data_IF_736404115664
#
_entry.id   IF_736404115664
#
_cell.length_a   1.000
_cell.length_b   1.000
_cell.length_c   1.000
_cell.angle_alpha   90.00
_cell.angle_beta   90.00
_cell.angle_gamma   90.00
#
_symmetry.space_group_name_H-M   'P 1'
#
loop_
_entity.id
_entity.type
_entity.pdbx_description
1 polymer ?
#
# COMPACT_ATOMS: atom_id res chain seq x y z
N UNK A 1 -16.01 -4.87 19.03
CA UNK A 1 -15.14 -3.37 18.11
C UNK A 1 -14.62 -2.97 19.51
N UNK A 2 -13.15 -3.43 19.80
CA UNK A 2 -11.87 -3.04 19.77
C UNK A 2 -11.88 -1.45 19.02
N UNK A 3 -12.18 -0.29 19.18
CA UNK A 3 -11.27 1.12 18.50
C UNK A 3 -10.07 0.85 18.17
N UNK A 4 -9.67 0.18 17.38
CA UNK A 4 -7.86 0.29 17.03
C UNK A 4 -7.44 1.51 17.26
N UNK A 5 -6.10 1.70 18.68
CA UNK A 5 -5.95 3.07 18.84
C UNK A 5 -5.51 3.32 17.64
N UNK A 6 -5.91 5.37 17.03
CA UNK A 6 -4.76 5.59 15.55
C UNK A 6 -3.49 5.48 15.62
N UNK A 7 -3.06 5.59 16.84
CA UNK A 7 -1.49 4.94 17.32
C UNK A 7 -1.28 3.91 17.77
N UNK A 8 -0.74 2.76 17.03
CA UNK A 8 -0.09 1.28 17.98
C UNK A 8 1.26 2.07 18.69
N UNK A 9 1.01 1.78 19.97
CA UNK A 9 2.38 1.94 20.59
C UNK A 9 3.79 1.89 20.16
N UNK A 10 3.80 0.40 19.03
CA UNK A 10 5.13 0.21 18.64
C UNK A 10 5.04 1.04 17.74
N UNK A 11 4.13 1.35 16.57
CA UNK A 11 4.39 2.28 15.84
C UNK A 11 5.14 3.39 15.95
N UNK A 12 4.19 4.02 16.80
CA UNK A 12 4.78 5.52 17.42
C UNK A 12 6.43 5.49 18.09
N UNK A 13 7.07 4.45 18.64
CA UNK A 13 8.40 3.95 19.29
C UNK A 13 9.04 4.22 18.10
N UNK A 14 8.84 2.98 17.03
CA UNK A 14 9.44 3.24 15.95
C UNK A 14 9.68 4.28 15.19
N UNK A 15 8.36 5.07 15.02
CA UNK A 15 8.76 6.52 13.86
C UNK A 15 9.44 7.58 14.93
N UNK A 16 9.91 7.42 16.00
CA UNK A 16 10.62 8.03 16.78
C UNK A 16 11.99 7.77 16.60
N UNK A 17 12.08 6.44 16.56
CA UNK A 17 13.42 6.37 16.17
C UNK A 17 13.90 6.50 14.81
N UNK A 18 13.42 6.40 13.61
CA UNK A 18 13.39 6.96 12.69
C UNK A 18 13.52 8.37 11.97
N UNK A 19 12.90 9.44 12.90
CA UNK A 19 12.77 11.07 13.42
C UNK A 19 14.58 11.00 13.20
N UNK A 20 15.10 10.14 14.14
CA UNK A 20 16.28 10.36 14.30
C UNK A 20 17.18 10.06 13.06
N UNK A 21 16.92 8.77 12.52
CA UNK A 21 17.85 8.31 11.37
C UNK A 21 17.53 9.36 10.20
N UNK A 22 16.52 9.76 10.11
CA UNK A 22 16.23 11.13 8.86
C UNK A 22 16.66 12.14 9.54
N UNK A 23 17.44 12.39 10.07
CA UNK A 23 18.34 13.95 10.53
C UNK A 23 19.81 13.46 9.13
N UNK A 24 19.71 12.32 8.48
CA UNK A 24 20.99 12.42 7.92
C UNK A 24 20.88 13.35 6.35
N UNK A 25 21.78 14.16 5.97
CA UNK A 25 21.65 14.81 4.77
C UNK A 25 21.49 14.35 3.77
N UNK A 26 21.78 13.07 3.72
CA UNK A 26 21.51 12.40 1.70
C UNK A 26 20.16 12.17 1.60
N UNK A 27 19.23 11.97 3.51
CA UNK A 27 17.70 12.07 3.43
C UNK A 27 17.48 13.23 3.49
N UNK A 28 17.37 14.47 3.83
CA UNK A 28 16.81 15.52 4.23
C UNK A 28 16.92 16.33 2.59
N UNK A 29 18.15 16.70 2.19
CA UNK A 29 17.97 17.01 0.85
C UNK A 29 17.01 16.72 -0.39
N UNK A 30 16.23 15.66 -0.25
CA UNK A 30 14.74 15.47 -0.79
C UNK A 30 13.78 16.31 -0.57
N UNK A 31 14.11 16.51 0.36
CA UNK A 31 13.17 18.34 0.92
C UNK A 31 13.78 19.89 0.88
N UNK A 32 13.80 20.14 0.27
CA UNK A 32 14.86 21.44 0.03
C UNK A 32 14.62 22.64 1.53
N UNK A 33 13.24 22.28 1.84
CA UNK A 33 12.84 23.23 2.82
C UNK A 33 13.50 22.79 4.01
N UNK A 34 13.05 21.43 4.37
CA UNK A 34 13.58 21.00 5.49
C UNK A 34 15.05 20.86 5.73
N UNK A 35 15.61 20.66 4.44
CA UNK A 35 17.33 20.44 4.39
C UNK A 35 17.58 22.20 4.59
N UNK A 36 17.56 23.14 4.43
CA UNK A 36 17.67 24.46 4.47
C UNK A 36 17.42 24.79 6.31
N UNK A 37 16.46 24.00 6.70
CA UNK A 37 16.05 24.47 8.37
C UNK A 37 17.13 23.30 9.11
N UNK A 38 17.64 22.23 8.53
CA UNK A 38 18.07 21.32 9.15
C UNK A 38 20.03 21.99 9.02
N UNK A 39 20.42 22.99 8.00
CA UNK A 39 21.56 23.49 7.92
C UNK A 39 21.73 24.56 8.76
N UNK A 40 20.33 25.24 8.99
CA UNK A 40 20.38 26.20 9.80
C UNK A 40 20.14 25.90 11.18
N UNK A 41 19.99 24.64 11.57
CA UNK A 41 20.01 24.13 13.30
C UNK A 41 21.96 24.07 13.51
N UNK A 42 22.30 23.59 12.69
CA UNK A 42 23.77 23.31 12.30
C UNK A 42 24.24 24.64 12.62
N UNK A 43 24.24 25.56 12.10
CA UNK A 43 24.70 26.74 12.14
C UNK A 43 24.56 27.19 13.51
N UNK A 44 23.04 27.44 14.18
CA UNK A 44 22.62 27.46 15.66
C UNK A 44 23.68 26.87 16.22
N UNK A 45 23.72 25.19 16.14
CA UNK A 45 24.72 24.86 17.19
C UNK A 45 25.72 25.30 17.11
N UNK A 46 26.54 25.80 16.47
CA UNK A 46 27.72 26.36 15.88
C UNK A 46 27.62 28.07 16.77
N UNK A 47 26.91 28.67 16.26
CA UNK A 47 26.79 30.17 16.65
C UNK A 47 26.52 29.65 18.58
N UNK A 48 25.72 28.84 18.91
CA UNK A 48 25.89 28.63 20.43
C UNK A 48 27.27 28.13 21.16
N UNK A 49 27.81 27.20 20.80
CA UNK A 49 29.02 26.78 21.44
C UNK A 49 29.59 28.08 21.10
N UNK A 50 29.56 28.85 20.20
CA UNK A 50 30.71 29.95 19.70
C UNK A 50 30.36 30.80 21.66
N UNK A 51 29.22 31.39 21.14
CA UNK A 51 28.60 31.96 22.34
C UNK A 51 29.21 32.11 24.13
N UNK A 52 29.11 30.56 23.89
CA UNK A 52 30.10 30.21 25.41
C UNK A 52 31.42 30.71 25.90
N UNK A 53 31.92 31.46 24.79
CA UNK A 53 33.77 31.79 25.10
C UNK A 53 33.26 33.36 24.33
N UNK A 54 32.49 34.17 23.64
CA UNK A 54 32.58 35.38 23.11
C UNK A 54 30.99 35.97 22.83
N UNK A 55 30.61 36.65 23.36
CA UNK A 55 29.05 37.25 23.91
C UNK A 55 28.87 38.23 22.84
N UNK A 56 29.77 38.17 21.79
CA UNK A 56 29.22 38.97 20.45
C UNK A 56 28.30 38.72 19.33
N UNK A 57 27.83 36.96 19.78
CA UNK A 57 26.59 37.07 18.64
C UNK A 57 25.48 37.01 19.54
N UNK A 58 25.12 37.73 20.80
CA UNK A 58 23.80 37.82 21.79
C UNK A 58 24.44 36.89 22.76
N UNK A 59 23.23 36.58 23.65
CA UNK A 59 22.85 35.66 24.55
C UNK A 59 23.11 34.32 24.66
N UNK A 60 23.36 33.98 25.22
CA UNK A 60 23.92 32.16 24.93
C UNK A 60 22.47 31.35 25.45
N UNK A 61 21.55 31.94 26.39
CA UNK A 61 20.05 31.73 26.60
C UNK A 61 19.49 31.91 24.94
N UNK A 62 19.24 32.86 24.70
CA UNK A 62 18.44 32.66 23.15
C UNK A 62 19.03 32.20 22.22
N UNK A 63 20.06 31.98 22.02
CA UNK A 63 20.66 31.09 21.27
C UNK A 63 20.39 29.70 21.12
N UNK A 64 20.55 28.69 22.55
CA UNK A 64 20.04 27.84 22.86
C UNK A 64 18.97 27.70 22.84
N UNK A 65 18.06 28.32 22.99
CA UNK A 65 16.51 28.30 23.07
C UNK A 65 16.15 28.74 21.28
N UNK A 66 17.11 29.07 20.45
CA UNK A 66 16.46 29.39 18.82
C UNK A 66 17.28 27.70 18.08
N UNK A 67 18.32 26.84 18.90
CA UNK A 67 18.87 25.92 18.58
C UNK A 67 17.78 24.46 19.11
N UNK A 68 17.36 24.73 20.02
CA UNK A 68 16.02 23.75 20.58
C UNK A 68 14.89 23.95 20.03
N UNK A 69 14.42 24.83 19.42
CA UNK A 69 13.03 25.04 18.42
C UNK A 69 13.10 24.63 17.04
N UNK A 70 14.55 25.12 16.41
CA UNK A 70 14.68 24.32 14.91
C UNK A 70 15.02 22.96 15.56
N UNK A 71 15.79 22.47 16.21
CA UNK A 71 15.87 20.97 16.52
C UNK A 71 15.01 20.25 15.97
N UNK A 72 14.12 20.38 17.59
CA UNK A 72 12.52 20.07 17.65
C UNK A 72 11.67 20.23 16.45
N UNK A 73 11.53 21.22 15.57
CA UNK A 73 11.13 21.19 14.63
C UNK A 73 11.41 20.14 13.69
N UNK A 74 12.96 20.16 13.20
CA UNK A 74 13.09 18.85 12.30
C UNK A 74 12.52 17.82 12.98
N UNK A 75 12.42 17.09 13.73
CA UNK A 75 12.81 15.48 14.79
C UNK A 75 10.81 15.61 14.66
N UNK A 76 10.41 16.62 14.67
CA UNK A 76 8.38 16.59 14.67
C UNK A 76 8.23 16.41 12.93
N UNK A 77 9.13 17.28 11.86
CA UNK A 77 8.76 16.63 10.75
C UNK A 77 8.99 15.73 10.05
N UNK A 78 10.10 14.97 10.63
CA UNK A 78 10.86 13.67 10.50
C UNK A 78 9.91 12.63 11.06
N UNK A 79 9.26 12.65 12.59
CA UNK A 79 8.38 11.75 12.93
C UNK A 79 7.39 11.75 12.35
N UNK A 80 6.56 12.98 11.58
CA UNK A 80 5.28 13.44 10.77
C UNK A 80 5.54 12.25 9.44
N UNK A 81 6.33 12.46 8.94
CA UNK A 81 6.93 11.63 7.97
C UNK A 81 6.66 9.84 7.92
N UNK A 82 7.63 9.92 9.05
CA UNK A 82 7.95 8.54 9.14
C UNK A 82 6.73 7.96 9.66
N UNK A 83 5.56 8.36 10.78
CA UNK A 83 4.51 7.83 10.80
C UNK A 83 3.70 7.28 10.15
N UNK A 84 3.45 8.32 9.13
CA UNK A 84 2.51 8.29 8.03
C UNK A 84 3.47 7.41 6.49
N UNK A 85 4.49 6.94 6.59
CA UNK A 85 5.45 6.09 6.00
C UNK A 85 4.85 4.37 6.42
N UNK A 86 5.12 4.88 7.82
CA UNK A 86 4.87 3.21 8.57
C UNK A 86 3.41 2.73 8.38
N UNK A 87 2.64 3.29 7.87
CA UNK A 87 1.16 3.31 7.85
C UNK A 87 1.01 2.94 6.15
N UNK A 88 1.43 3.56 5.65
CA UNK A 88 1.55 3.13 4.20
C UNK A 88 2.12 1.77 3.57
N UNK A 89 3.26 1.28 4.90
CA UNK A 89 4.05 -0.17 4.65
C UNK A 89 2.69 -1.03 5.32
N UNK A 90 1.70 -0.76 6.05
CA UNK A 90 0.59 -1.49 6.73
C UNK A 90 0.10 -2.26 5.71
N UNK A 91 -0.49 -1.46 4.23
CA UNK A 91 -0.94 -1.61 3.73
C UNK A 91 -0.56 -3.09 2.59
N UNK A 92 0.92 -2.87 2.26
CA UNK A 92 1.79 -3.81 1.71
C UNK A 92 1.90 -5.20 2.35
N UNK A 93 2.03 -4.72 3.99
CA UNK A 93 2.26 -5.89 4.78
C UNK A 93 1.01 -6.75 4.82
N UNK A 94 -0.29 -6.47 4.60
CA UNK A 94 -1.61 -7.05 4.94
C UNK A 94 -1.81 -8.07 3.11
N UNK A 95 -1.45 -7.43 2.09
CA UNK A 95 -1.11 -8.14 1.10
C UNK A 95 -0.57 -9.11 0.87
N UNK A 96 1.17 -8.97 1.52
CA UNK A 96 1.92 -9.75 1.95
C UNK A 96 1.57 -11.50 2.77
N UNK A 97 0.57 -10.48 4.01
CA UNK A 97 -0.12 -11.95 4.75
C UNK A 97 -0.84 -12.79 4.09
N UNK A 98 -1.78 -11.81 3.29
CA UNK A 98 -2.76 -12.83 2.32
C UNK A 98 -2.00 -14.46 2.01
N UNK A 99 -0.92 -13.98 1.15
CA UNK A 99 -0.04 -14.92 0.41
C UNK A 99 0.58 -15.72 1.55
N UNK A 100 1.37 -14.88 2.65
CA UNK A 100 1.85 -15.63 3.57
C UNK A 100 1.07 -16.90 4.18
N UNK A 101 -0.08 -16.00 4.16
CA UNK A 101 -1.12 -17.33 5.38
C UNK A 101 -1.53 -18.32 3.96
N UNK A 102 -1.31 -18.43 2.30
CA UNK A 102 -2.30 -19.49 1.93
C UNK A 102 -1.43 -20.65 1.51
N UNK A 103 -1.62 -21.90 2.33
CA UNK A 103 -1.31 -23.37 2.92
C UNK A 103 -1.17 -23.64 1.37
N UNK A 104 0.14 -24.34 0.79
CA UNK A 104 0.73 -25.26 -0.21
C UNK A 104 0.64 -26.73 0.67
N UNK A 105 0.23 -27.70 0.10
CA UNK A 105 0.34 -28.86 0.14
C UNK A 105 1.30 -29.52 -0.95
N UNK A 106 2.93 -29.39 -0.32
CA UNK A 106 3.98 -29.69 -0.91
C UNK A 106 3.92 -31.49 -1.30
N UNK A 107 4.26 -32.16 -2.15
CA UNK A 107 4.80 -33.41 -2.18
C UNK A 107 6.04 -33.63 -2.14
N UNK A 108 6.55 -34.21 -1.27
CA UNK A 108 8.05 -34.51 -0.43
C UNK A 108 8.16 -36.00 -0.82
N UNK A 109 8.81 -36.90 -1.95
CA UNK A 109 8.26 -37.88 -1.92
C UNK A 109 7.04 -38.82 -1.90
N UNK A 110 6.53 -39.50 -0.72
CA UNK A 110 5.15 -39.88 -0.90
C UNK A 110 4.76 -39.30 0.08
N UNK A 111 4.66 -38.22 0.28
CA UNK A 111 4.34 -37.82 1.48
C UNK A 111 3.80 -36.12 0.70
N UNK A 112 3.12 -35.49 1.59
CA UNK A 112 2.08 -34.44 1.41
C UNK A 112 2.33 -33.43 2.72
N UNK A 113 3.47 -32.99 2.26
CA UNK A 113 3.85 -31.67 3.56
C UNK A 113 2.97 -30.67 3.79
N UNK A 114 2.20 -29.81 4.84
CA UNK A 114 1.56 -28.67 4.30
C UNK A 114 2.49 -27.38 4.35
N UNK A 115 3.08 -26.35 3.57
CA UNK A 115 4.09 -25.35 3.86
C UNK A 115 3.31 -24.27 3.46
N UNK A 116 4.06 -22.93 3.61
CA UNK A 116 3.50 -21.67 3.24
C UNK A 116 4.29 -21.84 1.83
N UNK A 117 3.10 -20.55 0.80
CA UNK A 117 3.51 -20.64 0.14
C UNK A 117 4.73 -19.54 -0.65
N UNK A 118 4.71 -19.38 0.41
CA UNK A 118 6.52 -18.47 0.31
C UNK A 118 7.08 -19.17 0.18
N UNK A 119 7.38 -20.55 0.56
CA UNK A 119 8.70 -21.55 0.70
C UNK A 119 8.66 -22.43 -0.41
N UNK A 120 7.68 -22.25 -1.21
CA UNK A 120 7.50 -22.99 -2.45
C UNK A 120 8.80 -22.11 -3.43
N UNK A 121 9.45 -23.30 -4.04
CA UNK A 121 10.54 -23.18 -5.16
C UNK A 121 10.20 -23.84 -6.20
N UNK A 122 11.03 -22.83 -7.33
CA UNK A 122 11.17 -22.99 -8.66
C UNK A 122 11.52 -25.11 -9.09
N UNK A 123 10.45 -26.19 -9.23
CA UNK A 123 10.84 -27.06 -8.95
C UNK A 123 10.40 -28.18 -8.46
N UNK A 124 9.71 -27.61 -7.45
CA UNK A 124 8.46 -27.96 -6.37
C UNK A 124 7.58 -28.91 -7.11
N UNK A 125 6.56 -29.67 -6.34
CA UNK A 125 5.77 -30.09 -6.54
C UNK A 125 4.69 -29.78 -5.50
N UNK A 126 3.22 -29.73 -5.77
CA UNK A 126 2.39 -29.31 -4.94
C UNK A 126 1.21 -29.65 -5.07
N UNK A 127 0.02 -30.23 -4.69
CA UNK A 127 -1.24 -30.77 -5.01
C UNK A 127 -2.40 -29.30 -4.63
N UNK A 128 -3.22 -29.36 -5.14
CA UNK A 128 -4.83 -29.16 -4.78
C UNK A 128 -5.82 -29.41 -5.26
N UNK A 129 -7.02 -29.21 -4.93
CA UNK A 129 -7.79 -30.38 -4.72
C UNK A 129 -9.34 -28.64 -4.43
N UNK A 130 -10.41 -29.30 -5.01
CA UNK A 130 -11.48 -28.50 -5.00
C UNK A 130 -11.58 -27.67 -3.76
N UNK A 131 -11.87 -26.14 -3.97
CA UNK A 131 -11.60 -25.30 -2.94
C UNK A 131 -10.81 -24.65 -2.43
N UNK A 132 -9.34 -25.07 -3.02
CA UNK A 132 -7.97 -25.02 -2.33
C UNK A 132 -7.36 -23.53 -3.33
N UNK A 133 -6.87 -22.46 -3.12
CA UNK A 133 -6.47 -21.46 -3.71
C UNK A 133 -4.57 -22.38 -4.01
N UNK A 134 -4.47 -21.84 -5.60
CA UNK A 134 -3.91 -22.35 -5.92
C UNK A 134 -2.48 -21.33 -5.57
N UNK A 135 -1.56 -21.87 -5.11
CA UNK A 135 -0.40 -21.29 -4.30
C UNK A 135 0.62 -20.45 -4.75
N UNK A 136 0.99 -21.03 -6.23
CA UNK A 136 2.11 -20.36 -6.92
C UNK A 136 1.65 -20.62 -8.36
N UNK A 137 2.45 -20.02 -9.12
CA UNK A 137 2.52 -20.08 -10.54
C UNK A 137 2.80 -21.40 -11.15
N UNK A 138 2.27 -22.04 -11.73
CA UNK A 138 2.51 -23.62 -11.85
C UNK A 138 2.28 -24.12 -13.46
N UNK A 139 2.88 -25.42 -14.05
CA UNK A 139 2.06 -26.16 -14.72
C UNK A 139 1.40 -27.44 -14.49
N UNK A 140 0.70 -27.96 -14.89
CA UNK A 140 -0.06 -29.53 -14.10
C UNK A 140 0.56 -30.42 -14.68
N UNK A 141 1.15 -31.30 -13.98
CA UNK A 141 1.35 -32.86 -14.33
C UNK A 141 0.61 -33.44 -14.46
N UNK A 142 -0.54 -33.76 -13.50
CA UNK A 142 -0.81 -34.83 -13.20
C UNK A 142 -2.52 -34.48 -12.67
N UNK A 143 -3.66 -34.65 -13.60
CA UNK A 143 -5.21 -34.19 -13.40
C UNK A 143 -5.46 -33.35 -14.41
N UNK A 144 -6.95 -33.08 -13.81
CA UNK A 144 -7.83 -31.76 -14.91
C UNK A 144 -8.33 -31.14 -13.79
N UNK A 145 -8.46 -30.03 -13.70
CA UNK A 145 -9.67 -29.15 -12.38
C UNK A 145 -10.13 -27.80 -13.37
N UNK A 146 -11.47 -27.75 -12.82
CA UNK A 146 -11.81 -26.32 -13.31
C UNK A 146 -11.29 -25.38 -12.42
N UNK A 147 -11.30 -24.26 -13.00
CA UNK A 147 -10.65 -23.36 -12.11
C UNK A 147 -11.13 -22.26 -12.54
N UNK A 148 -11.66 -20.72 -11.17
CA UNK A 148 -12.02 -19.83 -11.37
C UNK A 148 -10.60 -18.35 -11.64
N UNK A 149 -10.53 -18.36 -12.60
CA UNK A 149 -9.53 -17.19 -12.65
C UNK A 149 -9.89 -15.60 -13.05
N UNK A 150 -11.18 -15.68 -12.63
CA UNK A 150 -11.72 -14.13 -12.19
C UNK A 150 -11.20 -12.87 -11.95
N UNK A 151 -10.32 -13.70 -10.99
CA UNK A 151 -9.45 -12.32 -10.24
C UNK A 151 -8.24 -11.95 -11.26
N UNK A 152 -7.88 -12.83 -12.14
CA UNK A 152 -7.15 -12.50 -13.36
C UNK A 152 -7.31 -12.25 -14.40
N UNK A 153 -8.39 -13.17 -15.11
CA UNK A 153 -8.38 -12.71 -16.64
C UNK A 153 -10.07 -11.81 -16.54
N UNK A 154 -10.48 -11.37 -15.25
CA UNK A 154 -11.94 -10.78 -14.77
C UNK A 154 -13.27 -11.41 -15.83
N UNK A 155 -12.96 -12.84 -15.84
CA UNK A 155 -14.08 -13.82 -16.27
C UNK A 155 -14.71 -14.69 -15.57
N UNK A 156 -15.82 -14.36 -15.40
CA UNK A 156 -16.41 -15.39 -14.15
C UNK A 156 -16.99 -17.07 -14.61
N UNK A 157 -16.60 -17.31 -15.88
CA UNK A 157 -16.93 -18.70 -16.37
C UNK A 157 -15.73 -19.50 -16.04
N UNK A 158 -15.85 -20.26 -15.35
CA UNK A 158 -14.42 -20.97 -14.86
C UNK A 158 -13.54 -21.86 -16.06
N UNK A 159 -12.56 -22.33 -16.30
CA UNK A 159 -11.53 -22.81 -16.79
C UNK A 159 -11.26 -23.88 -16.67
N UNK A 160 -11.34 -24.89 -17.68
CA UNK A 160 -10.86 -26.33 -17.74
C UNK A 160 -9.40 -26.26 -17.86
N UNK A 161 -8.36 -26.90 -16.80
CA UNK A 161 -7.04 -27.11 -17.17
C UNK A 161 -6.61 -28.32 -16.92
N UNK A 162 -5.81 -29.08 -17.43
CA UNK A 162 -5.62 -30.13 -17.81
C UNK A 162 -3.84 -30.55 -17.89
N UNK A 163 -3.19 -31.40 -17.80
CA UNK A 163 -2.20 -32.28 -17.29
C UNK A 163 -1.48 -31.73 -19.40
N UNK A 164 -0.57 -31.38 -19.37
CA UNK A 164 -0.08 -31.72 -20.86
C UNK A 164 -0.88 -30.49 -21.89
N UNK A 165 0.18 -30.02 -22.99
CA UNK A 165 -0.63 -29.27 -24.16
C UNK A 165 -0.43 -27.74 -23.65
N UNK A 166 -1.78 -27.03 -24.43
CA UNK A 166 -2.01 -25.46 -24.03
C UNK A 166 -2.48 -24.73 -23.30
N UNK A 167 -3.09 -25.55 -22.22
CA UNK A 167 -3.85 -25.44 -20.99
C UNK A 167 -3.22 -26.05 -19.60
N UNK A 168 -2.44 -26.49 -19.70
CA UNK A 168 -1.58 -26.84 -18.33
C UNK A 168 -0.93 -25.62 -17.36
N UNK A 169 -0.96 -24.76 -17.68
CA UNK A 169 -0.41 -23.37 -17.01
C UNK A 169 -1.98 -23.04 -16.01
N UNK A 170 -1.30 -22.89 -14.99
CA UNK A 170 -1.82 -22.46 -13.66
C UNK A 170 -1.28 -21.09 -13.06
N UNK A 171 -2.27 -20.20 -12.48
CA UNK A 171 -1.56 -18.91 -11.98
C UNK A 171 -1.61 -18.76 -10.09
N UNK A 172 -0.96 -18.34 -9.47
CA UNK A 172 -0.98 -18.64 -7.81
C UNK A 172 -2.24 -17.29 -8.18
N UNK A 173 -3.07 -17.67 -6.51
CA UNK A 173 -4.06 -16.79 -6.30
C UNK A 173 -5.32 -17.53 -7.11
N UNK A 174 -5.61 -17.78 -8.00
CA UNK A 174 -6.62 -18.73 -8.91
C UNK A 174 -6.98 -19.50 -7.87
N UNK A 175 -8.62 -19.81 -7.84
CA UNK A 175 -9.26 -21.09 -7.10
C UNK A 175 -9.37 -22.18 -7.94
N UNK A 176 -9.28 -23.54 -7.11
CA UNK A 176 -9.55 -24.88 -7.57
C UNK A 176 -10.77 -25.48 -7.49
N UNK A 177 -12.31 -25.32 -8.25
CA UNK A 177 -13.51 -25.71 -8.41
C UNK A 177 -13.68 -27.11 -8.13
N UNK A 178 -13.05 -27.78 -9.25
CA UNK A 178 -13.72 -29.42 -9.02
C UNK A 178 -12.72 -29.94 -9.23
N UNK A 179 -12.50 -31.61 -8.97
CA UNK A 179 -11.41 -32.40 -8.94
C UNK A 179 -9.64 -31.89 -8.28
N UNK A 180 -8.61 -32.80 -8.48
CA UNK A 180 -7.82 -32.43 -7.87
C UNK A 180 -6.75 -32.23 -9.05
N UNK A 181 -5.83 -31.62 -8.81
CA UNK A 181 -4.31 -31.49 -9.53
C UNK A 181 -2.71 -31.30 -9.00
N UNK A 182 -2.01 -32.03 -10.11
CA UNK A 182 -0.54 -31.95 -9.09
C UNK A 182 0.37 -30.97 -10.42
N UNK A 183 0.56 -29.74 -9.47
CA UNK A 183 1.51 -28.54 -10.30
C UNK A 183 2.47 -28.84 -9.96
N UNK A 184 3.85 -28.56 -10.88
CA UNK A 184 5.13 -28.22 -10.67
C UNK A 184 5.15 -26.74 -11.08
N UNK A 185 5.69 -25.95 -9.75
CA UNK A 185 6.58 -24.64 -9.56
C UNK A 185 6.65 -24.32 -10.92
N UNK A 186 6.63 -22.99 -11.37
CA UNK A 186 7.81 -22.62 -12.64
C UNK A 186 8.40 -21.56 -12.37
N UNK A 187 7.79 -20.91 -11.27
CA UNK A 187 8.62 -19.08 -11.01
C UNK A 187 9.12 -19.64 -9.81
N UNK A 188 10.29 -18.43 -9.38
CA UNK A 188 11.05 -18.65 -8.70
C UNK A 188 10.53 -17.15 -7.13
N UNK A 189 10.62 -17.84 -5.90
CA UNK A 189 9.87 -16.73 -5.43
C UNK A 189 10.53 -15.48 -5.27
N UNK A 190 9.52 -14.68 -5.45
CA UNK A 190 9.75 -12.55 -5.88
C UNK A 190 8.82 -12.65 -7.55
N UNK A 191 8.57 -13.90 -8.12
CA UNK A 191 8.71 -13.25 -10.12
C UNK A 191 7.17 -14.18 -9.86
N UNK A 192 6.12 -14.22 -8.81
CA UNK A 192 5.01 -14.85 -9.09
C UNK A 192 4.03 -13.73 -9.88
N UNK A 193 2.87 -14.10 -10.40
CA UNK A 193 2.36 -12.71 -11.16
C UNK A 193 1.44 -12.23 -9.48
N UNK A 194 1.34 -12.94 -8.36
CA UNK A 194 1.11 -12.07 -7.10
C UNK A 194 2.05 -11.33 -6.33
N UNK A 195 3.45 -11.64 -6.45
CA UNK A 195 4.53 -11.01 -6.63
C UNK A 195 4.88 -9.68 -7.31
N UNK A 196 4.18 -9.71 -8.73
CA UNK A 196 4.32 -8.24 -9.30
C UNK A 196 3.58 -7.35 -8.99
N UNK A 197 2.27 -7.89 -8.66
CA UNK A 197 1.27 -6.54 -8.04
C UNK A 197 1.23 -6.61 -7.04
N UNK A 198 2.14 -7.15 -5.74
CA UNK A 198 2.10 -6.72 -4.54
C UNK A 198 3.72 -5.68 -5.04
N UNK A 199 4.72 -5.73 -5.83
CA UNK A 199 5.13 -4.47 -6.00
C UNK A 199 5.48 -3.71 -6.71
N UNK A 200 4.16 -3.94 -7.57
CA UNK A 200 3.24 -2.34 -8.23
C UNK A 200 2.42 -1.77 -6.84
N UNK A 201 2.24 -2.44 -6.01
CA UNK A 201 1.49 -1.46 -4.66
C UNK A 201 2.70 -1.20 -3.95
N UNK A 202 3.35 -1.47 -3.81
CA UNK A 202 4.56 -0.91 -3.36
C UNK A 202 5.38 -0.11 -3.68
N UNK A 203 5.35 0.29 -4.68
CA UNK A 203 6.28 1.23 -6.29
C UNK A 203 5.27 2.37 -6.03
N UNK A 204 4.11 1.71 -5.97
CA UNK A 204 2.81 3.18 -6.31
C UNK A 204 2.74 3.86 -5.66
N UNK A 205 3.01 3.68 -4.14
CA UNK A 205 2.25 4.43 -2.71
C UNK A 205 3.85 5.92 -2.61
N UNK A 206 4.48 5.85 -3.64
CA UNK A 206 5.29 6.63 -2.94
C UNK A 206 5.29 7.89 -4.39
N UNK A 207 4.39 7.59 -5.50
CA UNK A 207 4.35 8.34 -6.56
C UNK A 207 4.04 10.16 -5.61
N UNK A 208 4.64 11.21 -5.98
CA UNK A 208 3.95 12.33 -5.47
C UNK A 208 2.67 12.86 -5.91
N UNK A 209 2.10 13.71 -5.48
CA UNK A 209 0.51 14.14 -6.45
C UNK A 209 1.51 15.41 -7.00
N UNK A 210 0.29 15.66 -7.77
CA UNK A 210 0.47 16.99 -8.83
C UNK A 210 0.78 18.36 -7.72
N UNK A 211 0.24 18.63 -6.74
CA UNK A 211 -0.30 19.35 -5.69
C UNK A 211 1.12 19.35 -4.95
N UNK A 212 1.51 18.24 -4.50
CA UNK A 212 2.61 18.24 -3.80
C UNK A 212 3.91 18.30 -4.79
N UNK A 213 4.28 18.16 -5.92
CA UNK A 213 5.01 18.70 -6.79
C UNK A 213 4.61 19.99 -6.68
N UNK A 214 4.03 20.90 -7.22
CA UNK A 214 3.32 22.33 -7.91
C UNK A 214 3.66 23.06 -6.00
N UNK A 215 3.08 22.39 -5.06
CA UNK A 215 4.27 23.34 -3.81
C UNK A 215 5.43 23.18 -3.51
N UNK A 216 5.62 22.16 -4.07
CA UNK A 216 7.43 22.07 -3.43
C UNK A 216 8.67 22.57 -4.57
N UNK A 217 7.67 23.10 -5.60
CA UNK A 217 8.34 24.17 -6.99
C UNK A 217 8.20 25.28 -5.77
N UNK A 218 7.18 25.46 -5.62
CA UNK A 218 7.15 27.03 -4.91
C UNK A 218 7.61 27.47 -3.63
N UNK A 219 7.47 26.65 -3.17
CA UNK A 219 7.90 26.28 -1.73
C UNK A 219 9.52 26.51 -1.61
N UNK A 220 10.06 25.80 -2.63
CA UNK A 220 11.45 25.82 -2.97
C UNK A 220 12.20 27.48 -3.66
N UNK A 221 11.18 28.18 -4.31
CA UNK A 221 11.60 29.15 -5.05
C UNK A 221 11.07 30.57 -3.68
N UNK A 222 10.35 29.77 -2.86
CA UNK A 222 10.43 30.96 -1.45
C UNK A 222 11.10 30.76 -0.82
N UNK A 223 12.19 29.54 -0.74
CA UNK A 223 13.03 29.26 0.32
C UNK A 223 14.17 30.02 -0.37
N UNK A 224 14.23 30.26 -1.64
CA UNK A 224 15.56 30.61 -2.22
C UNK A 224 15.53 32.35 -2.07
N UNK A 225 14.34 32.69 -2.06
CA UNK A 225 14.02 34.24 -2.50
C UNK A 225 14.48 34.62 -0.79
N UNK A 226 14.25 33.86 0.26
CA UNK A 226 13.97 34.61 1.88
C UNK A 226 15.90 33.86 1.86
N UNK A 227 16.24 32.89 1.79
CA UNK A 227 18.34 32.57 1.96
C UNK A 227 18.68 33.84 1.01
N UNK A 228 18.28 34.69 0.38
CA UNK A 228 18.87 35.70 -0.54
C UNK A 228 18.07 36.87 0.59
N UNK A 229 17.32 37.12 0.63
CA UNK A 229 16.83 38.22 1.73
C UNK A 229 17.73 38.31 3.12
N UNK A 230 17.93 37.37 3.56
CA UNK A 230 18.26 37.43 5.01
C UNK A 230 20.00 37.25 4.61
N UNK A 231 20.38 36.89 3.71
CA UNK A 231 22.21 36.68 3.67
C UNK A 231 22.04 38.42 3.13
N UNK A 232 21.57 39.16 2.38
CA UNK A 232 21.97 40.35 1.55
C UNK A 232 20.97 40.93 3.09
N UNK A 233 20.67 41.09 4.07
CA UNK A 233 20.50 42.19 5.33
C UNK A 233 21.20 42.08 6.31
N UNK A 234 22.58 41.55 6.39
CA UNK A 234 23.47 41.77 7.05
C UNK A 234 24.62 42.50 6.72
N UNK A 235 24.90 42.74 5.30
CA UNK A 235 25.18 43.92 4.54
C UNK A 235 24.93 45.39 4.86
N UNK A 236 23.25 45.01 4.63
CA UNK A 236 22.66 46.36 4.94
C UNK A 236 22.56 47.00 6.22
N UNK A 237 22.99 46.33 7.22
CA UNK A 237 22.24 46.56 8.64
C UNK A 237 23.66 46.89 8.99
N UNK A 238 24.84 46.41 8.79
CA UNK A 238 26.37 46.79 8.97
C UNK A 238 26.97 48.37 8.54
N UNK A 239 25.92 48.81 7.22
CA UNK A 239 25.81 49.87 6.85
C UNK A 239 25.07 50.87 7.37
N UNK A 240 24.25 50.85 8.15
CA UNK A 240 23.42 51.02 9.09
C UNK A 240 23.77 51.33 10.37
N UNK A 241 24.72 51.19 10.52
CA UNK A 241 25.72 50.66 12.12
C UNK A 241 24.45 50.06 13.17
N UNK A 242 23.64 48.92 12.27
CA UNK A 242 22.90 48.31 13.26
C UNK A 242 23.18 46.88 13.39
N UNK A 243 23.67 46.33 15.12
CA UNK A 243 23.93 45.21 15.15
C UNK A 243 22.59 43.95 14.76
N UNK A 244 22.94 43.12 13.69
CA UNK A 244 21.69 42.13 13.88
C UNK A 244 22.74 40.94 14.46
N UNK A 245 22.35 39.87 14.73
CA UNK A 245 22.94 38.08 15.13
C UNK A 245 23.25 37.55 13.99
N UNK A 246 23.75 36.38 14.05
CA UNK A 246 23.45 35.17 13.07
C UNK A 246 22.13 34.28 13.98
N UNK A 247 21.75 34.44 14.80
CA UNK A 247 20.92 33.65 15.45
C UNK A 247 19.53 34.86 15.26
N UNK A 248 19.37 35.99 14.36
CA UNK A 248 17.98 36.88 14.80
C UNK A 248 17.80 36.96 13.37
N UNK A 249 18.81 36.60 12.31
CA UNK A 249 18.70 36.11 10.73
C UNK A 249 18.26 34.72 10.78
N UNK A 250 18.63 34.03 11.30
CA UNK A 250 18.28 32.54 11.40
C UNK A 250 16.68 32.62 12.00
N UNK A 251 16.19 33.50 12.65
CA UNK A 251 14.94 33.38 13.35
C UNK A 251 14.39 34.01 12.59
N UNK A 252 14.53 35.41 11.87
CA UNK A 252 13.86 35.77 10.71
C UNK A 252 13.64 34.62 9.67
N UNK A 253 14.79 33.99 9.00
CA UNK A 253 14.30 33.14 8.00
C UNK A 253 13.53 32.24 8.30
N UNK A 254 13.27 31.42 9.09
CA UNK A 254 12.74 30.37 9.69
C UNK A 254 11.00 31.29 9.76
N UNK A 255 11.00 32.02 10.14
CA UNK A 255 9.84 32.57 10.39
C UNK A 255 8.88 32.89 9.12
N UNK A 256 10.06 33.12 8.07
CA UNK A 256 9.73 33.52 6.44
C UNK A 256 9.71 32.37 5.51
N UNK A 257 9.92 31.12 6.19
CA UNK A 257 9.68 29.80 5.21
C UNK A 257 8.85 29.09 5.90
N UNK A 258 7.81 28.61 5.11
CA UNK A 258 6.53 27.70 5.52
C UNK A 258 7.01 26.37 6.08
N UNK A 259 8.01 26.06 7.22
CA UNK A 259 8.01 25.22 7.19
C UNK A 259 7.15 23.74 7.58
N UNK A 260 6.13 24.20 8.39
CA UNK A 260 5.09 23.60 8.67
C UNK A 260 4.60 22.47 7.19
N UNK A 261 4.26 23.48 6.38
CA UNK A 261 3.89 22.70 4.97
C UNK A 261 4.82 21.93 4.82
N UNK A 262 6.15 22.35 4.45
CA UNK A 262 7.40 21.71 3.69
C UNK A 262 7.34 20.20 4.44
N UNK A 263 7.41 20.12 6.17
CA UNK A 263 7.72 19.15 7.06
C UNK A 263 6.20 17.92 7.03
N UNK A 264 4.61 18.51 6.22
CA UNK A 264 3.67 17.74 6.78
C UNK A 264 3.21 17.47 5.25
N UNK A 265 3.53 18.19 4.55
CA UNK A 265 3.08 18.08 2.77
C UNK A 265 3.19 16.36 2.44
N UNK A 266 4.80 15.36 2.57
CA UNK A 266 3.85 13.96 2.27
C UNK A 266 2.93 13.45 3.12
N UNK A 267 2.79 13.55 4.69
CA UNK A 267 2.10 13.26 5.88
C UNK A 267 0.70 13.51 5.04
N UNK A 268 0.27 14.29 4.54
CA UNK A 268 -1.42 14.44 4.29
C UNK A 268 -1.86 13.55 2.93
N UNK A 269 -0.76 13.37 1.86
CA UNK A 269 -0.90 12.53 0.57
C UNK A 269 -1.31 10.98 1.02
N UNK A 270 -0.60 10.56 2.46
CA UNK A 270 -0.47 9.24 3.24
C UNK A 270 -1.81 9.43 3.61
N UNK A 271 -1.61 10.27 4.80
CA UNK A 271 -3.19 10.24 5.35
C UNK A 271 -4.80 9.94 4.62
N UNK A 272 -4.53 10.92 3.26
CA UNK A 272 -5.21 10.65 2.49
C UNK A 272 -5.49 9.29 1.96
N UNK A 273 -4.45 8.14 1.92
CA UNK A 273 -4.64 7.02 1.33
C UNK A 273 -5.14 6.25 2.55
N UNK A 274 -4.89 6.17 4.08
CA UNK A 274 -5.74 6.11 5.00
C UNK A 274 -6.76 5.93 5.05
N UNK A 275 -7.59 7.30 4.83
CA UNK A 275 -8.45 7.66 4.73
C UNK A 275 -9.51 6.54 3.82
N UNK A 276 -9.30 6.49 2.78
CA UNK A 276 -9.39 5.28 1.73
C UNK A 276 -9.79 4.11 2.09
N UNK A 277 -8.49 3.51 2.94
CA UNK A 277 -8.29 2.21 3.18
C UNK A 277 -9.58 2.24 3.87
N UNK A 278 -10.13 3.02 5.10
CA UNK A 278 -10.82 2.90 6.38
C UNK A 278 -11.96 2.48 5.62
N UNK A 279 -12.54 3.23 4.62
CA UNK A 279 -13.78 3.12 3.59
C UNK A 279 -13.27 2.13 2.47
N UNK A 280 -12.83 1.08 3.10
CA UNK A 280 -12.64 -0.29 2.02
C UNK A 280 -12.14 0.17 0.75
N UNK A 281 -11.51 1.28 0.41
CA UNK A 281 -10.96 1.46 -0.88
C UNK A 281 -9.62 1.60 -0.73
N UNK A 282 -9.09 -0.01 -1.64
CA UNK A 282 -7.33 0.02 -1.58
C UNK A 282 -7.19 1.19 -3.10
N UNK A 283 -6.12 1.72 -2.72
CA UNK A 283 -5.66 3.17 -3.95
C UNK A 283 -3.84 2.65 -4.17
N UNK A 284 -3.88 3.59 -5.47
CA UNK A 284 -2.61 2.98 -5.67
C UNK A 284 -1.28 3.66 -5.25
N UNK A 285 -2.26 4.89 -4.93
CA UNK A 285 -1.13 6.31 -4.59
C UNK A 285 -1.98 7.33 -4.16
N UNK A 286 -0.73 8.24 -3.16
CA UNK A 286 -2.24 9.45 -3.11
C UNK A 286 -1.99 10.83 -4.16
N UNK A 287 -1.46 10.29 -5.16
CA UNK A 287 -2.05 11.10 -6.70
C UNK A 287 -3.51 10.10 -6.81
N UNK A 288 -3.75 9.46 -6.71
CA UNK A 288 -4.87 8.49 -7.36
C UNK A 288 -5.86 8.92 -6.37
N UNK A 289 -6.06 8.90 -4.83
CA UNK A 289 -6.58 10.01 -4.23
C UNK A 289 -7.24 11.13 -4.67
N UNK A 290 -6.13 11.85 -4.76
CA UNK A 290 -6.85 13.46 -5.26
C UNK A 290 -7.17 13.44 -6.64
N UNK A 291 -6.36 12.55 -7.79
CA UNK A 291 -7.20 12.66 -8.82
C UNK A 291 -8.69 12.08 -8.88
N UNK A 292 -9.06 11.47 -7.79
CA UNK A 292 -10.12 10.99 -8.08
C UNK A 292 -11.49 11.83 -7.30
N UNK A 293 -10.82 12.74 -6.86
CA UNK A 293 -11.81 14.02 -6.26
C UNK A 293 -12.05 15.00 -7.79
N UNK A 294 -11.33 14.55 -8.68
CA UNK A 294 -11.03 15.64 -10.24
C UNK A 294 -12.14 14.87 -11.07
N UNK A 295 -12.36 13.19 -11.28
CA UNK A 295 -12.81 12.75 -12.25
C UNK A 295 -14.18 13.08 -12.96
N UNK A 296 -14.46 13.21 -14.17
CA UNK A 296 -15.66 13.75 -14.96
C UNK A 296 -15.93 12.35 -15.70
N UNK A 297 -15.44 11.46 -15.62
CA UNK A 297 -15.59 10.03 -16.46
C UNK A 297 -15.25 9.08 -15.74
N UNK A 298 -15.85 7.93 -15.02
CA UNK A 298 -15.68 7.00 -14.54
C UNK A 298 -15.89 5.83 -15.46
N UNK A 299 -14.69 5.05 -15.63
CA UNK A 299 -14.73 3.50 -16.33
C UNK A 299 -14.75 2.28 -15.18
N UNK A 300 -15.70 1.75 -15.39
CA UNK A 300 -16.36 0.36 -14.50
C UNK A 300 -16.04 -0.38 -15.10
N UNK A 301 -14.94 -1.75 -14.42
CA UNK A 301 -15.42 -2.96 -14.93
C UNK A 301 -16.39 -3.75 -15.00
N UNK A 302 -16.93 -4.69 -15.91
CA UNK A 302 -17.99 -5.30 -15.12
C UNK A 302 -18.19 -6.47 -14.37
N UNK A 303 -16.90 -7.56 -14.78
CA UNK A 303 -17.06 -8.62 -13.95
C UNK A 303 -16.31 -8.23 -12.49
N UNK A 304 -17.16 -8.64 -11.04
CA UNK A 304 -16.65 -8.25 -9.70
C UNK A 304 -16.84 -7.19 -9.61
N UNK A 305 -17.13 -5.88 -10.36
CA UNK A 305 -17.31 -4.51 -10.00
C UNK A 305 -19.18 -4.15 -10.31
N UNK A 306 -19.38 -3.68 -11.36
CA UNK A 306 -20.57 -3.82 -11.31
C UNK A 306 -21.80 -5.18 -11.55
N UNK A 307 -21.12 -6.42 -11.63
CA UNK A 307 -21.55 -7.99 -11.33
C UNK A 307 -20.67 -8.17 -9.96
N UNK A 308 -20.97 -9.67 -9.69
CA UNK A 308 -20.50 -10.16 -8.70
C UNK A 308 -19.99 -11.18 -8.95
N UNK A 309 -19.48 -11.40 -9.84
CA UNK A 309 -18.91 -12.00 -10.58
C UNK A 309 -19.06 -13.77 -10.98
N UNK A 310 -19.78 -14.04 -10.21
CA UNK A 310 -20.42 -15.39 -10.06
C UNK A 310 -21.85 -15.47 -10.82
N UNK A 311 -22.41 -16.13 -11.58
CA UNK A 311 -23.74 -16.83 -12.23
C UNK A 311 -24.15 -17.26 -10.63
N UNK A 312 -25.47 -16.47 -10.47
CA UNK A 312 -26.21 -17.19 -9.66
C UNK A 312 -27.81 -17.64 -10.12
N UNK A 313 -28.05 -18.62 -10.03
CA UNK A 313 -30.01 -18.67 -9.69
C UNK A 313 -30.56 -18.16 -9.53
N UNK A 314 -31.34 -17.69 -9.60
CA UNK A 314 -32.14 -16.74 -9.27
C UNK A 314 -34.10 -16.98 -9.33
N UNK A 315 -34.42 -18.19 -10.54
CA UNK A 315 -35.77 -18.21 -10.77
C UNK A 315 -35.76 -19.55 -11.28
N UNK A 316 -36.55 -20.40 -10.86
CA UNK A 316 -36.99 -21.60 -11.83
C UNK A 316 -37.96 -21.48 -13.30
N UNK A 317 -37.45 -21.85 -14.13
CA UNK A 317 -38.86 -21.52 -15.63
C UNK A 317 -38.75 -22.75 -16.12
N UNK A 318 -40.10 -23.27 -15.72
CA UNK A 318 -40.58 -24.69 -16.47
C UNK A 318 -40.82 -24.43 -17.97
N UNK A 319 -41.15 -25.68 -18.48
CA UNK A 319 -41.77 -25.76 -19.71
C UNK A 319 -43.03 -25.58 -19.79
N UNK A 320 -44.06 -25.54 -20.84
CA UNK A 320 -45.14 -25.76 -20.64
C UNK A 320 -45.94 -27.42 -20.66
N UNK A 321 -46.35 -27.72 -19.04
CA UNK A 321 -46.81 -28.94 -19.28
C UNK A 321 -45.72 -29.64 -18.61
N UNK A 322 -44.59 -28.93 -17.53
CA UNK A 322 -43.60 -29.78 -17.20
C UNK A 322 -43.95 -29.47 -15.42
N UNK A 323 -44.09 -30.02 -14.43
CA UNK A 323 -44.38 -29.86 -13.02
C UNK A 323 -42.82 -28.99 -12.26
N UNK A 324 -43.55 -27.76 -11.79
CA UNK A 324 -42.45 -27.14 -11.41
C UNK A 324 -41.74 -27.82 -9.90
N UNK A 325 -42.36 -28.57 -9.05
CA UNK A 325 -42.06 -29.30 -8.25
C UNK A 325 -40.80 -30.16 -8.88
N UNK A 326 -41.29 -31.24 -9.85
CA UNK A 326 -40.29 -32.46 -10.32
C UNK A 326 -39.38 -31.53 -11.16
N UNK A 327 -39.21 -30.78 -11.82
CA UNK A 327 -38.37 -29.85 -12.90
C UNK A 327 -37.30 -29.83 -11.38
N UNK A 328 -37.43 -28.89 -10.45
CA UNK A 328 -36.47 -28.47 -9.24
C UNK A 328 -36.06 -29.45 -8.72
N UNK A 329 -36.93 -30.86 -8.12
CA UNK A 329 -35.76 -31.50 -7.67
C UNK A 329 -35.10 -32.21 -8.59
N UNK A 330 -34.95 -32.22 -9.76
CA UNK A 330 -34.00 -32.97 -10.93
C UNK A 330 -32.84 -31.81 -10.91
N UNK A 331 -33.05 -30.19 -10.75
CA UNK A 331 -32.52 -29.42 -11.13
C UNK A 331 -31.20 -29.63 -10.00
N UNK A 332 -31.86 -29.92 -9.19
CA UNK A 332 -31.45 -29.95 -7.24
C UNK A 332 -30.52 -31.26 -7.07
N UNK A 333 -31.34 -32.54 -7.62
CA UNK A 333 -30.03 -33.86 -7.85
C UNK A 333 -29.15 -33.88 -8.28
N UNK A 334 -29.30 -32.88 -9.85
CA UNK A 334 -28.27 -32.88 -10.96
C UNK A 334 -27.21 -32.04 -10.49
N UNK A 335 -27.48 -31.16 -9.38
CA UNK A 335 -26.32 -30.38 -9.10
C UNK A 335 -25.67 -30.48 -8.11
N UNK A 336 -26.26 -31.67 -6.81
CA UNK A 336 -25.69 -31.95 -5.90
C UNK A 336 -24.17 -32.01 -5.68
N UNK A 337 -23.48 -33.00 -6.88
CA UNK A 337 -22.24 -33.08 -7.46
C UNK A 337 -21.48 -32.01 -7.82
N UNK A 338 -22.01 -30.89 -8.08
CA UNK A 338 -21.42 -29.75 -8.82
C UNK A 338 -20.89 -29.07 -7.82
N UNK A 339 -19.78 -28.91 -7.81
CA UNK A 339 -18.68 -27.89 -6.98
C UNK A 339 -18.62 -26.45 -7.52
N UNK A 340 -18.65 -26.42 -8.44
CA UNK A 340 -19.02 -24.91 -8.96
C UNK A 340 -19.63 -23.75 -8.51
N UNK A 341 -19.59 -22.40 -8.43
CA UNK A 341 -20.58 -21.53 -7.85
C UNK A 341 -22.22 -21.85 -8.54
N UNK A 342 -21.89 -22.02 -9.62
CA UNK A 342 -23.66 -21.93 -10.65
C UNK A 342 -24.12 -23.47 -10.09
N UNK A 343 -23.24 -24.31 -10.02
CA UNK A 343 -24.49 -25.46 -9.37
C UNK A 343 -24.72 -25.58 -7.86
N UNK A 344 -23.71 -24.41 -6.72
CA UNK A 344 -23.92 -24.53 -5.61
C UNK A 344 -25.15 -23.32 -5.40
N UNK A 345 -25.18 -22.58 -6.59
CA UNK A 345 -26.62 -21.61 -6.29
C UNK A 345 -27.94 -22.12 -6.67
N UNK A 346 -27.75 -23.27 -7.77
CA UNK A 346 -28.73 -23.88 -7.96
C UNK A 346 -29.64 -24.82 -6.82
N UNK A 347 -28.49 -25.52 -5.97
CA UNK A 347 -28.75 -25.93 -5.22
C UNK A 347 -29.49 -25.30 -3.78
N UNK A 348 -29.11 -24.18 -3.34
CA UNK A 348 -28.98 -23.23 -2.45
C UNK A 348 -30.73 -22.81 -2.96
N UNK A 349 -30.77 -21.87 -4.20
CA UNK A 349 -32.14 -21.84 -4.73
C UNK A 349 -33.19 -23.07 -4.60
N UNK A 350 -33.30 -23.95 -4.79
CA UNK A 350 -34.24 -25.37 -4.78
C UNK A 350 -34.26 -25.44 -3.46
N UNK A 351 -33.26 -25.46 -2.48
CA UNK A 351 -33.74 -25.31 -0.75
C UNK A 351 -34.34 -24.42 -0.45
N UNK A 352 -34.19 -22.82 -0.85
CA UNK A 352 -34.84 -21.82 -0.31
C UNK A 352 -36.17 -22.18 -0.87
N UNK A 353 -36.68 -22.92 -2.20
CA UNK A 353 -37.85 -23.44 -2.98
C UNK A 353 -38.85 -24.13 -1.87
N UNK A 354 -38.00 -24.95 -1.04
CA UNK A 354 -39.07 -25.95 0.20
C UNK A 354 -38.62 -27.13 -0.40
N UNK A 355 -37.66 -27.59 -1.38
CA UNK A 355 -37.71 -28.81 -1.35
C UNK A 355 -36.02 -28.98 -0.75
N UNK A 356 -35.91 -30.39 0.07
CA UNK A 356 -34.85 -30.88 1.10
C UNK A 356 -34.60 -31.85 0.15
#
# INVERSE_FOLDING_TARGET
>A
NKSASLFPKEQVIESLKQSFVKLNPRMMIKNPIMFTVEVATVVMLLVTLYSIVNSSQGSFAYNIAVFIILFVTLLFANFAEAIAEARGKAQADSLRKTREETPAKKVEGNKIVTVSSSQLKKGDVFVCEAGDVIPSDGEIIEGLASIDESAITGESAPVIREAGGDKSSVTGGTKVLSDHIKVLVTTQPGESFLDKMIALVEGASRQKTPNEIALTILLAGFTLVFVIVCVTLKPFADYSNTVITIASLISLFVCLIPTTIGGLLSAIGIAGMDRALRANVITKSGKAVETAGDIDTLLLDKTGTITIGNRKATHFHTAPGVNLHDFVETCLLSSLSDETPEGKSIVELGRESGIR
#
